data_IF_379512857911
#
_entry.id   IF_379512857911
#
_cell.length_a   1.000
_cell.length_b   1.000
_cell.length_c   1.000
_cell.angle_alpha   90.00
_cell.angle_beta   90.00
_cell.angle_gamma   90.00
#
_symmetry.space_group_name_H-M   'P 1'
#
loop_
_entity.id
_entity.type
_entity.pdbx_description
1 polymer ?
#
# COMPACT_ATOMS: atom_id res chain seq x y z
N UNK A 1 -16.24 36.00 -12.90
CA UNK A 1 -15.73 35.12 -11.84
C UNK A 1 -15.15 33.76 -12.26
N UNK A 2 -14.37 33.34 -11.91
CA UNK A 2 -13.59 31.99 -12.09
C UNK A 2 -14.23 31.23 -12.39
N UNK A 3 -14.44 30.60 -13.64
CA UNK A 3 -14.56 29.08 -13.71
C UNK A 3 -13.28 28.24 -13.79
N UNK A 4 -12.19 28.79 -13.88
CA UNK A 4 -10.61 27.96 -13.34
C UNK A 4 -10.63 27.51 -12.17
N UNK A 5 -11.31 28.35 -10.77
CA UNK A 5 -11.30 27.48 -9.77
C UNK A 5 -12.13 26.61 -9.12
N UNK A 6 -12.72 26.00 -10.16
CA UNK A 6 -13.76 24.62 -9.81
C UNK A 6 -12.46 23.61 -10.04
N UNK A 7 -11.86 23.15 -10.83
CA UNK A 7 -10.95 22.42 -11.29
C UNK A 7 -9.81 22.25 -10.24
N UNK A 8 -8.95 23.24 -9.62
CA UNK A 8 -8.30 23.26 -8.89
C UNK A 8 -9.02 22.51 -7.46
N UNK A 9 -10.20 22.63 -6.71
CA UNK A 9 -10.84 21.99 -5.84
C UNK A 9 -11.09 20.75 -5.87
N UNK A 10 -11.47 19.88 -7.05
CA UNK A 10 -11.94 18.58 -7.30
C UNK A 10 -10.49 18.12 -7.42
N UNK A 11 -9.44 18.30 -7.64
CA UNK A 11 -8.05 17.28 -7.32
C UNK A 11 -7.86 17.59 -5.81
N UNK A 12 -8.17 17.80 -5.09
CA UNK A 12 -7.27 18.08 -3.74
C UNK A 12 -8.34 17.19 -2.60
N UNK A 13 -9.54 16.60 -2.87
CA UNK A 13 -10.01 15.85 -2.24
C UNK A 13 -10.20 13.88 -2.42
N UNK A 14 -9.10 13.38 -3.61
CA UNK A 14 -8.41 12.58 -3.55
C UNK A 14 -7.59 11.80 -3.06
N UNK A 15 -6.75 13.33 -2.34
CA UNK A 15 -5.99 12.88 -1.71
C UNK A 15 -5.62 12.26 0.13
N UNK A 16 -6.42 12.63 0.58
CA UNK A 16 -6.90 11.93 2.18
C UNK A 16 -7.41 10.22 1.90
N UNK A 17 -7.72 9.87 0.48
CA UNK A 17 -8.47 8.85 0.47
C UNK A 17 -7.40 7.37 0.36
N UNK A 18 -6.43 7.55 0.89
CA UNK A 18 -5.60 6.31 1.03
C UNK A 18 -4.55 5.79 2.22
N UNK A 19 -5.20 4.64 2.44
CA UNK A 19 -4.59 3.93 3.89
C UNK A 19 -3.36 3.89 4.16
N UNK A 20 -2.45 4.21 5.72
CA UNK A 20 -1.08 4.35 5.57
C UNK A 20 -0.71 2.69 6.17
N UNK A 21 0.27 2.78 6.09
CA UNK A 21 1.14 1.95 7.10
C UNK A 21 0.69 2.32 8.16
N UNK A 22 0.63 0.81 9.19
CA UNK A 22 0.36 0.69 10.33
C UNK A 22 -0.95 1.38 10.91
N UNK A 23 -1.94 1.69 10.18
CA UNK A 23 -3.59 2.12 10.46
C UNK A 23 -4.45 0.57 10.68
N UNK A 24 -5.33 0.67 11.74
CA UNK A 24 -6.44 -0.45 12.11
C UNK A 24 -7.07 -0.66 11.05
N UNK A 25 -7.47 -2.10 10.66
CA UNK A 25 -8.48 -2.09 9.90
C UNK A 25 -10.15 -1.38 10.06
N UNK A 26 -10.25 -0.53 11.28
CA UNK A 26 -11.42 0.04 11.24
C UNK A 26 -11.29 1.44 10.58
N UNK A 27 -9.57 2.20 10.40
CA UNK A 27 -9.19 3.04 9.81
C UNK A 27 -9.27 3.03 8.20
N UNK A 28 -8.52 1.63 7.82
CA UNK A 28 -9.03 1.57 6.33
C UNK A 28 -10.19 1.27 6.01
N UNK A 29 -11.38 1.08 6.96
CA UNK A 29 -12.94 1.00 6.53
C UNK A 29 -13.33 2.58 6.62
N UNK A 30 -13.23 3.70 7.61
CA UNK A 30 -13.80 4.66 7.20
C UNK A 30 -13.02 5.48 6.20
N UNK A 31 -11.49 4.79 6.06
CA UNK A 31 -11.32 5.46 4.38
C UNK A 31 -11.80 5.33 3.43
N UNK A 32 -11.49 4.03 3.10
CA UNK A 32 -12.11 3.42 1.62
C UNK A 32 -13.10 3.14 1.55
N UNK A 33 -14.14 2.64 2.96
CA UNK A 33 -15.80 2.50 2.77
C UNK A 33 -15.26 0.93 3.15
N UNK A 34 -16.36 0.10 2.74
CA UNK A 34 -16.83 -1.29 3.26
C UNK A 34 -16.08 -2.05 2.36
N UNK A 35 -15.08 -2.99 3.11
CA UNK A 35 -14.07 -3.66 2.38
C UNK A 35 -14.89 -4.96 1.04
N UNK A 36 -14.47 -5.33 -0.03
CA UNK A 36 -15.03 -5.66 -1.08
C UNK A 36 -14.49 -6.93 -0.91
N UNK A 37 -13.39 -7.22 -0.13
CA UNK A 37 -13.30 -8.77 -0.01
C UNK A 37 -12.33 -8.73 1.58
N UNK A 38 -12.28 -10.19 2.12
CA UNK A 38 -11.82 -10.43 3.35
C UNK A 38 -11.68 -11.34 3.54
N UNK A 39 -9.97 -12.17 3.60
CA UNK A 39 -9.48 -13.28 3.29
C UNK A 39 -8.35 -13.71 4.73
N UNK A 40 -8.05 -14.41 4.63
CA UNK A 40 -6.56 -14.98 5.18
C UNK A 40 -5.54 -15.79 4.31
N UNK A 41 -4.50 -14.75 3.40
CA UNK A 41 -3.70 -15.22 2.77
C UNK A 41 -2.95 -16.69 3.12
N UNK A 42 -2.17 -16.97 1.78
CA UNK A 42 -1.22 -18.17 2.41
C UNK A 42 -0.57 -18.38 3.37
N UNK A 43 0.11 -17.01 4.07
CA UNK A 43 0.69 -16.78 5.42
C UNK A 43 0.16 -16.26 6.64
N UNK A 44 -1.11 -17.13 6.03
CA UNK A 44 -1.83 -16.78 7.40
C UNK A 44 -2.03 -15.44 7.57
N UNK A 45 -2.01 -14.38 6.84
CA UNK A 45 -2.16 -12.97 7.17
C UNK A 45 -3.42 -12.97 6.83
N UNK A 46 -4.21 -11.39 7.97
CA UNK A 46 -5.31 -11.37 7.58
C UNK A 46 -5.50 -9.92 6.23
N UNK A 47 -6.01 -10.35 5.75
CA UNK A 47 -6.19 -9.25 4.36
C UNK A 47 -7.72 -8.81 4.35
N UNK A 48 -7.48 -7.66 3.37
CA UNK A 48 -9.05 -6.92 3.18
C UNK A 48 -8.55 -5.92 1.79
N UNK A 49 -9.60 -6.38 0.84
CA UNK A 49 -9.54 -5.54 -0.12
C UNK A 49 -10.89 -4.39 -0.36
N UNK A 50 -10.26 -3.20 -1.04
CA UNK A 50 -10.97 -2.20 -1.00
C UNK A 50 -11.20 -1.94 -1.93
N UNK A 51 -11.89 -1.16 -2.63
CA UNK A 51 -11.75 -0.26 -4.17
C UNK A 51 -12.75 1.32 -3.57
N UNK A 52 -12.13 1.97 -4.36
CA UNK A 52 -11.22 3.31 -3.85
C UNK A 52 -10.84 4.05 -5.38
N UNK A 53 -11.49 4.42 -6.15
CA UNK A 53 -10.78 6.21 -7.00
C UNK A 53 -9.91 5.35 -8.20
N UNK A 54 -10.75 4.35 -8.71
CA UNK A 54 -9.80 3.20 -9.83
C UNK A 54 -9.27 2.39 -9.50
N UNK A 55 -8.69 1.90 -7.96
CA UNK A 55 -7.50 1.45 -7.34
C UNK A 55 -8.54 0.16 -6.66
N UNK A 56 -7.94 -1.26 -6.71
CA UNK A 56 -7.91 -2.27 -6.09
C UNK A 56 -6.78 -1.96 -5.01
N UNK A 57 -7.32 -1.97 -3.73
CA UNK A 57 -6.38 -1.95 -2.85
C UNK A 57 -6.21 -2.66 -1.81
N UNK A 58 -4.85 -3.42 -1.51
CA UNK A 58 -5.28 -4.99 -0.98
C UNK A 58 -4.40 -4.70 0.43
N UNK A 59 -4.81 -4.81 1.03
CA UNK A 59 -3.94 -4.36 3.06
C UNK A 59 -4.19 -5.67 3.52
N UNK A 60 -2.54 -5.95 3.83
CA UNK A 60 -2.52 -6.94 4.85
C UNK A 60 -2.09 -6.49 6.26
N UNK A 61 -2.57 -7.46 7.22
CA UNK A 61 -2.75 -6.79 8.27
C UNK A 61 -1.80 -7.86 9.63
N UNK A 62 -0.72 -7.35 10.20
CA UNK A 62 -0.22 -8.07 11.26
C UNK A 62 -0.10 -7.36 12.67
N UNK A 63 -0.76 -8.17 13.65
CA UNK A 63 -0.77 -8.04 14.71
C UNK A 63 -1.93 -6.63 14.90
N UNK A 64 -2.95 -6.72 14.00
CA UNK A 64 -4.14 -5.83 13.97
C UNK A 64 -3.73 -4.30 13.42
N UNK A 65 -2.56 -4.44 12.47
CA UNK A 65 -1.92 -3.09 12.14
C UNK A 65 -1.70 -3.15 10.30
N UNK A 66 -1.51 -2.70 9.63
CA UNK A 66 -1.96 -2.74 8.23
C UNK A 66 -0.25 -2.42 7.88
N UNK A 67 0.36 -3.76 7.65
CA UNK A 67 1.81 -3.94 7.06
C UNK A 67 2.52 -3.74 5.81
N UNK A 68 1.54 -3.82 4.93
CA UNK A 68 1.47 -3.84 3.47
C UNK A 68 0.42 -3.60 3.16
N UNK A 69 0.64 -2.92 1.45
CA UNK A 69 -0.71 -2.27 1.04
C UNK A 69 0.03 -2.73 -0.99
N UNK A 70 -1.03 -3.10 -1.34
CA UNK A 70 -0.69 -2.74 -2.98
C UNK A 70 -2.15 -1.71 -3.23
N UNK A 71 -1.99 -1.34 -4.23
CA UNK A 71 -2.59 -0.60 -5.22
C UNK A 71 -2.63 -0.77 -6.39
N UNK A 72 -3.52 -1.62 -7.38
CA UNK A 72 -3.86 -1.72 -8.48
C UNK A 72 -4.96 -1.23 -9.11
N UNK A 73 -4.61 -0.21 -10.16
CA UNK A 73 -5.96 0.20 -11.15
C UNK A 73 -6.17 -0.55 -11.78
N UNK A 74 -7.73 -0.48 -11.54
CA UNK A 74 -8.49 -1.13 -11.99
C UNK A 74 -8.43 -0.91 -13.98
N UNK A 75 -8.25 0.10 -14.52
CA UNK A 75 -8.04 0.40 -16.02
C UNK A 75 -6.54 1.14 -15.83
N UNK A 76 -5.54 0.77 -17.05
CA UNK A 76 -4.56 1.61 -17.22
C UNK A 76 -3.39 1.82 -16.68
N UNK A 77 -2.14 2.09 -16.22
CA UNK A 77 -1.44 2.37 -15.59
C UNK A 77 -1.32 3.28 -14.70
N UNK A 78 -0.57 2.93 -13.45
CA UNK A 78 -0.28 4.11 -12.01
C UNK A 78 0.83 4.68 -12.84
N UNK A 79 0.64 6.23 -12.69
CA UNK A 79 1.56 7.87 -13.56
C UNK A 79 2.67 7.50 -11.71
N UNK A 80 3.93 8.17 -12.38
CA UNK A 80 4.65 8.40 -11.39
C UNK A 80 4.43 9.32 -10.88
N UNK A 81 3.75 10.33 -11.05
CA UNK A 81 3.13 11.47 -10.28
C UNK A 81 2.59 10.78 -9.03
N UNK A 82 0.94 9.53 -9.64
CA UNK A 82 0.31 9.00 -8.78
C UNK A 82 1.51 7.94 -7.56
N UNK A 83 2.28 7.28 -8.09
CA UNK A 83 2.99 6.17 -7.25
C UNK A 83 3.76 7.47 -6.09
N UNK A 84 4.54 8.47 -6.58
CA UNK A 84 5.13 9.74 -5.88
C UNK A 84 4.10 9.53 -4.68
N UNK A 85 2.58 10.31 -4.77
CA UNK A 85 1.66 10.78 -4.23
C UNK A 85 0.97 9.49 -3.29
N UNK A 86 1.50 7.97 -3.61
CA UNK A 86 1.13 7.01 -2.71
C UNK A 86 2.46 6.60 -1.57
N UNK A 87 3.40 6.99 -2.07
CA UNK A 87 4.14 6.59 -0.87
C UNK A 87 4.32 7.90 -0.48
N UNK A 88 4.62 9.15 -0.53
CA UNK A 88 4.20 10.25 0.75
C UNK A 88 3.46 10.04 1.66
N UNK A 89 2.10 10.08 1.13
CA UNK A 89 0.68 9.07 1.90
C UNK A 89 1.18 8.02 2.89
N UNK A 90 2.11 7.27 2.51
CA UNK A 90 2.17 5.76 3.61
C UNK A 90 3.51 6.13 4.54
N UNK A 91 4.56 6.58 3.74
CA UNK A 91 5.47 6.88 4.92
C UNK A 91 6.34 8.27 5.05
N UNK A 92 5.50 9.20 4.92
CA UNK A 92 4.96 10.94 5.83
C UNK A 92 6.95 11.22 5.24
N UNK A 93 7.31 10.73 3.85
CA UNK A 93 8.10 11.79 3.84
C UNK A 93 7.95 12.66 2.67
N UNK A 94 8.42 13.44 2.34
CA UNK A 94 8.48 14.81 1.58
C UNK A 94 8.84 14.38 0.18
N UNK A 95 8.38 15.32 -0.69
CA UNK A 95 9.11 15.36 -2.34
C UNK A 95 10.47 14.91 -3.00
N UNK A 96 10.85 16.10 -1.89
CA UNK A 96 12.58 16.42 -2.07
C UNK A 96 13.45 15.31 -1.03
N UNK A 97 13.00 14.41 -0.42
CA UNK A 97 13.87 13.41 0.61
C UNK A 97 13.84 12.03 -0.16
N UNK A 98 13.19 11.94 -1.40
CA UNK A 98 12.97 10.50 -2.28
C UNK A 98 13.75 10.92 -3.02
N UNK A 99 14.71 9.56 -2.97
CA UNK A 99 16.14 9.51 -4.72
C UNK A 99 15.32 9.59 -6.25
N UNK A 100 16.02 9.49 -7.19
CA UNK A 100 15.68 9.42 -8.25
C UNK A 100 15.64 8.14 -8.72
N UNK A 101 16.02 7.00 -8.10
CA UNK A 101 15.28 5.66 -8.24
C UNK A 101 14.26 5.44 -8.50
N UNK A 102 13.67 5.22 -9.86
CA UNK A 102 11.96 4.81 -9.49
C UNK A 102 11.97 4.17 -9.70
N UNK A 103 12.46 2.91 -9.19
CA UNK A 103 11.65 0.91 -8.85
C UNK A 103 11.66 0.78 -7.33
N UNK A 104 12.65 1.24 -6.44
CA UNK A 104 12.78 1.17 -4.97
C UNK A 104 12.75 1.86 -4.06
N UNK A 105 11.77 2.27 -3.59
CA UNK A 105 11.55 4.20 -2.74
C UNK A 105 11.48 3.64 -1.05
N UNK A 106 12.62 4.07 -0.30
CA UNK A 106 12.34 3.60 0.75
C UNK A 106 12.82 5.36 1.97
N UNK A 107 11.88 4.93 3.27
CA UNK A 107 12.21 6.02 3.99
C UNK A 107 11.45 5.55 6.00
N UNK A 108 12.25 5.45 6.21
CA UNK A 108 12.16 5.43 8.00
C UNK A 108 11.60 4.11 8.28
N UNK A 109 12.02 3.25 7.35
CA UNK A 109 11.31 2.10 7.56
C UNK A 109 10.01 1.31 6.73
N UNK A 110 9.57 2.10 5.73
CA UNK A 110 8.74 2.00 4.70
C UNK A 110 9.43 2.05 3.61
N UNK A 111 8.70 1.10 3.11
CA UNK A 111 9.69 0.46 1.49
C UNK A 111 8.52 0.45 0.44
N UNK A 112 8.72 0.86 -0.78
CA UNK A 112 8.09 0.92 -2.01
C UNK A 112 8.78 0.11 -3.28
N UNK A 113 7.26 -0.62 -3.88
CA UNK A 113 8.54 -1.01 -5.61
C UNK A 113 6.96 -0.50 -6.43
N UNK A 114 7.91 0.15 -7.59
CA UNK A 114 6.73 0.50 -8.49
C UNK A 114 7.05 -0.31 -9.66
N UNK A 115 5.58 -1.08 -10.26
CA UNK A 115 5.94 -1.12 -11.45
C UNK A 115 4.19 -0.68 -12.22
N UNK A 116 4.52 -0.05 -13.62
CA UNK A 116 3.48 0.83 -14.40
C UNK A 116 1.93 -0.02 -13.97
N UNK A 117 1.78 -0.99 -13.14
CA UNK A 117 0.38 -1.35 -13.27
C UNK A 117 0.19 -1.70 -11.50
N UNK A 118 0.99 -1.63 -10.95
CA UNK A 118 0.68 -2.09 -9.37
C UNK A 118 2.51 -1.28 -8.76
N UNK A 119 1.35 -1.24 -7.68
CA UNK A 119 2.57 -0.13 -6.59
C UNK A 119 2.31 -1.06 -5.28
N UNK A 120 3.32 -1.11 -4.83
CA UNK A 120 3.48 -1.67 -3.33
C UNK A 120 4.05 -0.88 -2.25
N UNK A 121 3.56 -0.74 -1.25
CA UNK A 121 4.21 -0.11 -0.11
C UNK A 121 3.84 -1.11 1.34
N UNK A 122 5.35 -1.42 1.76
CA UNK A 122 5.67 -2.25 2.97
C UNK A 122 5.98 -1.91 3.93
N UNK A 123 6.02 -2.19 5.65
CA UNK A 123 7.11 -1.62 6.63
C UNK A 123 8.33 -2.50 6.76
N UNK A 124 9.00 -2.33 7.29
CA UNK A 124 10.16 -3.27 7.65
C UNK A 124 9.79 -4.76 7.96
N UNK A 125 8.28 -4.53 8.88
CA UNK A 125 8.23 -5.26 10.03
C UNK A 125 7.46 -6.94 8.92
N UNK A 126 7.34 -6.41 7.73
CA UNK A 126 6.09 -7.69 6.76
C UNK A 126 7.47 -8.32 6.20
N UNK A 127 8.52 -7.11 6.08
CA UNK A 127 9.81 -8.06 5.53
C UNK A 127 10.63 -9.36 6.42
N UNK A 128 10.85 -8.56 7.70
CA UNK A 128 10.67 -9.58 8.73
C UNK A 128 9.78 -10.83 8.81
N UNK A 129 8.86 -10.43 8.62
CA UNK A 129 7.75 -11.65 8.75
C UNK A 129 7.89 -12.50 7.86
N UNK A 130 7.97 -12.14 6.74
CA UNK A 130 7.38 -13.05 5.37
C UNK A 130 9.02 -13.71 5.35
N UNK A 131 10.05 -12.97 5.88
CA UNK A 131 11.53 -13.51 5.73
C UNK A 131 11.58 -15.25 6.84
N UNK A 132 10.90 -14.70 7.82
CA UNK A 132 10.76 -15.26 8.80
C UNK A 132 10.14 -16.94 8.41
N UNK A 133 8.98 -16.76 7.75
CA UNK A 133 8.03 -17.27 7.23
C UNK A 133 8.98 -18.64 6.00
N UNK A 134 9.08 -17.60 5.42
CA UNK A 134 9.98 -18.54 4.33
C UNK A 134 11.45 -19.57 4.50
N UNK A 135 12.16 -18.84 5.98
CA UNK A 135 12.64 -19.48 6.71
C UNK A 135 12.80 -21.02 7.23
N UNK A 136 11.26 -20.89 7.97
CA UNK A 136 10.78 -22.14 8.81
C UNK A 136 10.02 -22.96 7.85
N UNK A 137 9.70 -22.41 6.22
CA UNK A 137 9.31 -23.57 4.83
C UNK A 137 10.25 -24.26 4.63
N UNK A 138 11.61 -23.41 4.24
CA UNK A 138 12.46 -24.07 3.92
C UNK A 138 13.51 -24.84 4.87
N UNK A 139 13.22 -24.86 5.79
CA UNK A 139 13.68 -26.00 7.17
C UNK A 139 12.61 -26.63 7.18
N UNK A 140 11.29 -26.96 7.01
CA UNK A 140 10.76 -28.06 6.87
C UNK A 140 10.80 -28.70 5.60
N UNK A 141 10.89 -28.15 4.77
CA UNK A 141 11.22 -29.27 3.40
C UNK A 141 12.63 -29.94 3.70
N UNK A 142 13.60 -29.35 4.15
CA UNK A 142 14.87 -29.82 4.34
C UNK A 142 14.67 -31.43 5.38
N UNK A 143 13.39 -30.99 6.72
CA UNK A 143 13.65 -32.03 7.18
C UNK A 143 12.57 -33.09 6.55
N UNK A 144 12.26 -32.96 5.34
CA UNK A 144 11.42 -33.59 4.76
C UNK A 144 9.71 -33.71 5.50
N UNK A 145 9.29 -32.74 5.63
CA UNK A 145 7.85 -32.34 6.15
C UNK A 145 7.50 -31.75 5.57
#
# INVERSE_FOLDING_TARGET
>A
MSRIFVFFLVFFVFISCFARIYETPEKCIERYGKATGEYTNKDMLEVKEFRRSGFVITCIFIDGKCHHIEYNKDSGKISWPEAKLLFEKNSGAQSNELGLDKDIWSYKGVYAEYDDVLFIVHARKYNLYISKLNRERAERVLKGL
#
